data_IF_851266205440
#
_entry.id   IF_851266205440
#
_cell.length_a   1.000
_cell.length_b   1.000
_cell.length_c   1.000
_cell.angle_alpha   90.00
_cell.angle_beta   90.00
_cell.angle_gamma   90.00
#
_symmetry.space_group_name_H-M   'P 1'
#
loop_
_entity.id
_entity.type
_entity.pdbx_description
1 polymer ?
#
# COMPACT_ATOMS: atom_id res chain seq x y z
N UNK A 1 -18.42 -7.05 10.03
CA UNK A 1 -17.15 -6.47 9.60
C UNK A 1 -16.85 -7.92 8.64
N UNK A 2 -15.99 -7.45 7.91
CA UNK A 2 -15.38 -8.84 7.27
C UNK A 2 -14.14 -8.60 7.68
N UNK A 3 -13.27 -9.46 8.06
CA UNK A 3 -11.81 -9.30 8.10
C UNK A 3 -11.04 -10.22 6.93
N UNK A 4 -10.16 -9.80 5.94
CA UNK A 4 -9.17 -10.27 5.39
C UNK A 4 -7.75 -9.90 6.08
N UNK A 5 -7.51 -11.17 5.55
CA UNK A 5 -5.70 -11.20 5.55
C UNK A 5 -4.64 -11.17 4.72
N UNK A 6 -3.47 -10.82 5.03
CA UNK A 6 -2.82 -10.48 3.99
C UNK A 6 -1.24 -11.29 4.58
N UNK A 7 -0.46 -12.33 4.02
CA UNK A 7 0.60 -12.60 4.27
C UNK A 7 1.78 -11.55 3.65
N UNK A 8 2.40 -11.40 4.42
CA UNK A 8 3.93 -10.46 4.69
C UNK A 8 4.92 -11.58 4.98
N UNK A 9 5.69 -12.28 4.55
CA UNK A 9 6.57 -13.81 5.27
C UNK A 9 7.51 -12.87 5.23
N UNK A 10 7.79 -12.13 4.77
CA UNK A 10 9.35 -11.12 4.93
C UNK A 10 9.01 -10.39 6.27
N UNK A 11 7.94 -10.18 6.94
CA UNK A 11 7.90 -9.10 8.12
C UNK A 11 7.45 -10.38 9.15
N UNK A 12 6.26 -11.19 9.11
CA UNK A 12 6.23 -12.05 10.21
C UNK A 12 6.01 -13.38 9.25
N UNK A 13 5.68 -14.49 10.01
CA UNK A 13 5.15 -15.71 9.47
C UNK A 13 3.83 -15.77 9.73
N UNK A 14 3.38 -14.68 10.73
CA UNK A 14 1.75 -15.09 10.86
C UNK A 14 1.10 -14.07 9.99
N UNK A 15 -0.14 -14.12 9.61
CA UNK A 15 -0.53 -13.49 8.33
C UNK A 15 -1.35 -12.16 9.38
N UNK A 16 -1.61 -10.89 9.09
CA UNK A 16 -1.98 -9.77 9.46
C UNK A 16 -3.25 -9.80 9.21
N UNK A 17 -4.11 -9.51 10.28
CA UNK A 17 -5.63 -8.99 9.77
C UNK A 17 -5.68 -7.38 9.57
N UNK A 18 -6.41 -7.34 8.11
CA UNK A 18 -6.99 -5.86 7.82
C UNK A 18 -8.51 -5.81 7.95
N UNK A 19 -8.63 -4.92 8.82
CA UNK A 19 -9.76 -4.42 9.13
C UNK A 19 -10.75 -3.09 7.95
N UNK A 20 -11.89 -3.68 7.29
CA UNK A 20 -12.48 -2.74 6.39
C UNK A 20 -13.33 -1.71 7.33
N UNK A 21 -12.94 -1.17 7.93
CA UNK A 21 -13.40 -0.51 9.06
C UNK A 21 -13.56 0.99 8.58
N UNK A 22 -14.43 1.52 9.12
CA UNK A 22 -14.74 3.26 8.18
C UNK A 22 -13.33 3.72 8.29
N UNK A 23 -12.35 3.77 9.53
CA UNK A 23 -11.39 4.39 9.69
C UNK A 23 -9.88 3.92 9.00
N UNK A 24 -10.25 2.56 8.26
CA UNK A 24 -9.05 1.92 7.60
C UNK A 24 -9.46 2.87 6.08
N UNK A 25 -10.76 2.67 5.44
CA UNK A 25 -11.09 3.18 4.55
C UNK A 25 -10.63 4.68 4.52
N UNK A 26 -11.12 5.23 5.30
CA UNK A 26 -10.88 6.73 5.28
C UNK A 26 -8.98 7.06 5.26
N UNK A 27 -8.34 6.07 6.01
CA UNK A 27 -6.79 6.46 5.92
C UNK A 27 -6.53 6.11 4.25
N UNK A 28 -7.31 4.80 3.92
CA UNK A 28 -6.66 4.70 2.26
C UNK A 28 -7.17 6.15 1.09
N UNK A 29 -8.28 5.95 1.68
CA UNK A 29 -8.53 7.48 0.88
C UNK A 29 -7.80 8.96 0.91
N UNK A 30 -7.26 9.30 2.27
CA UNK A 30 -6.19 10.26 2.47
C UNK A 30 -4.83 9.94 1.62
N UNK A 31 -4.56 8.36 1.68
CA UNK A 31 -3.18 8.39 0.99
C UNK A 31 -2.94 8.25 -0.23
N UNK A 32 -4.34 8.26 -1.27
CA UNK A 32 -4.90 7.91 -2.45
C UNK A 32 -4.80 9.96 -2.42
N UNK A 33 -5.69 10.22 -2.11
CA UNK A 33 -5.45 11.88 -2.75
C UNK A 33 -4.14 12.66 -2.20
N UNK A 34 -3.55 12.28 -1.19
CA UNK A 34 -2.16 12.64 -1.06
C UNK A 34 -1.04 12.21 -2.37
N UNK A 35 -1.22 10.70 -2.36
CA UNK A 35 -0.76 10.62 -3.79
C UNK A 35 -1.26 11.42 -5.11
N UNK A 36 -2.26 11.49 -5.22
CA UNK A 36 -2.68 12.44 -6.80
C UNK A 36 -2.33 13.69 -6.16
N UNK A 37 -2.06 14.26 -5.14
CA UNK A 37 -1.68 16.30 -5.15
C UNK A 37 -0.30 16.09 -5.28
N UNK A 38 0.44 15.26 -4.70
CA UNK A 38 1.98 15.19 -5.04
C UNK A 38 2.22 14.93 -6.54
N UNK A 39 1.60 13.69 -6.94
CA UNK A 39 1.65 13.80 -8.26
C UNK A 39 1.61 14.79 -9.38
N UNK A 40 0.59 15.15 -8.87
CA UNK A 40 0.65 16.60 -9.64
C UNK A 40 1.52 17.84 -9.59
N UNK A 41 1.90 17.31 -8.49
CA UNK A 41 3.09 18.55 -8.28
C UNK A 41 4.44 18.16 -8.92
N UNK A 42 4.65 16.95 -9.04
CA UNK A 42 5.59 16.32 -9.68
C UNK A 42 5.83 16.80 -11.49
N UNK A 43 4.45 16.27 -11.99
CA UNK A 43 4.36 16.58 -13.53
C UNK A 43 5.20 17.55 -14.24
N UNK A 44 4.88 18.74 -13.50
CA UNK A 44 5.53 19.93 -13.73
C UNK A 44 6.56 20.54 -13.01
N UNK A 45 7.07 19.19 -12.21
CA UNK A 45 8.08 20.15 -11.58
C UNK A 45 9.68 19.55 -11.95
N UNK A 46 10.60 20.24 -11.46
CA UNK A 46 12.01 20.36 -12.00
C UNK A 46 12.81 18.97 -11.11
N UNK A 47 13.94 18.52 -11.46
CA UNK A 47 14.63 17.10 -10.79
C UNK A 47 14.60 17.36 -9.19
N UNK A 48 14.40 18.20 -8.63
CA UNK A 48 14.63 18.29 -7.21
C UNK A 48 13.26 18.26 -7.03
N UNK A 49 12.04 18.81 -7.60
CA UNK A 49 10.36 18.47 -6.95
C UNK A 49 10.27 17.41 -7.14
N UNK A 50 10.83 16.63 -8.69
CA UNK A 50 10.55 15.47 -8.49
C UNK A 50 11.11 14.41 -7.59
N UNK A 51 11.85 14.67 -7.62
CA UNK A 51 12.43 14.20 -6.31
C UNK A 51 12.20 13.74 -5.02
N UNK A 52 11.71 15.05 -4.37
CA UNK A 52 10.81 15.41 -3.18
C UNK A 52 9.57 14.85 -3.21
N UNK A 53 8.78 14.70 -4.85
CA UNK A 53 7.72 14.23 -4.50
C UNK A 53 7.70 12.65 -4.73
N UNK A 54 9.16 11.61 -4.58
CA UNK A 54 9.07 10.72 -4.74
C UNK A 54 9.32 10.10 -3.78
N UNK A 55 9.95 10.70 -3.00
CA UNK A 55 10.21 10.84 -1.34
C UNK A 55 8.67 10.75 -0.81
N UNK A 56 8.04 11.50 -0.55
CA UNK A 56 6.83 11.76 -0.28
C UNK A 56 5.74 10.80 -0.14
N UNK A 57 5.58 10.51 -1.86
CA UNK A 57 4.87 9.11 -1.79
C UNK A 57 4.94 8.01 -1.36
N UNK A 58 6.77 7.82 -1.69
CA UNK A 58 6.98 6.47 -0.55
C UNK A 58 6.29 6.83 1.29
N UNK A 59 6.91 7.95 1.47
CA UNK A 59 6.43 7.88 3.06
C UNK A 59 5.05 8.23 3.37
N UNK A 60 4.00 8.52 1.99
CA UNK A 60 3.09 8.33 2.20
C UNK A 60 2.06 6.60 2.36
N UNK A 61 2.99 6.27 1.31
CA UNK A 61 2.21 4.49 0.87
C UNK A 61 2.91 4.11 2.21
N UNK A 62 4.13 3.86 2.70
CA UNK A 62 4.94 3.17 3.90
C UNK A 62 3.71 3.52 5.14
N UNK A 63 3.44 4.80 5.49
CA UNK A 63 2.21 5.08 6.81
C UNK A 63 0.81 4.69 6.23
N UNK A 64 0.76 4.53 5.19
CA UNK A 64 -0.76 3.84 4.98
C UNK A 64 -0.54 2.35 5.42
N UNK A 65 0.32 1.50 5.38
CA UNK A 65 0.90 0.03 5.23
C UNK A 65 0.50 0.08 6.88
N UNK A 66 1.59 0.60 7.34
CA UNK A 66 1.96 0.80 9.03
C UNK A 66 0.67 0.82 9.74
N UNK A 67 -0.26 2.21 9.29
CA UNK A 67 -1.26 2.03 9.96
C UNK A 67 -2.56 1.22 10.06
N UNK A 68 -2.95 0.69 8.30
CA UNK A 68 -3.76 -0.23 8.59
C UNK A 68 -3.59 -1.66 8.97
N UNK A 69 -2.24 -1.69 8.88
CA UNK A 69 -1.42 -2.61 9.65
C UNK A 69 -1.56 -2.74 11.13
N UNK A 70 -0.79 -1.84 11.35
CA UNK A 70 -1.06 -1.61 13.11
C UNK A 70 0.71 -2.50 13.07
N UNK A 71 1.79 -1.83 12.46
CA UNK A 71 2.73 -2.69 12.62
C UNK A 71 3.35 -2.04 13.96
N UNK A 72 4.17 -2.88 14.23
CA UNK A 72 4.78 -2.11 15.48
C UNK A 72 6.53 -1.73 15.09
N UNK A 73 7.41 -1.41 15.66
CA UNK A 73 8.16 -0.70 15.66
C UNK A 73 9.11 -1.42 14.71
N UNK A 74 9.20 -2.98 15.34
CA UNK A 74 10.10 -3.75 15.25
C UNK A 74 9.62 -4.43 13.63
N UNK A 75 8.28 -4.42 13.36
CA UNK A 75 7.51 -4.94 12.06
C UNK A 75 7.74 -3.76 10.97
N UNK A 76 7.76 -2.69 11.30
CA UNK A 76 7.86 -1.40 10.34
C UNK A 76 9.31 -1.11 9.98
N UNK A 77 10.15 -1.98 10.79
CA UNK A 77 11.85 -1.45 10.10
C UNK A 77 11.76 -2.87 9.43
N UNK A 78 11.09 -4.03 9.66
CA UNK A 78 11.54 -4.67 8.43
C UNK A 78 10.45 -4.89 7.15
N UNK A 79 9.54 -3.60 6.79
CA UNK A 79 8.77 -3.31 6.06
C UNK A 79 10.03 -3.05 5.21
N UNK A 80 10.69 -1.50 5.96
CA UNK A 80 11.48 -0.68 5.34
C UNK A 80 12.89 -1.11 4.38
N UNK A 81 12.88 -2.44 4.78
CA UNK A 81 13.71 -3.51 4.17
C UNK A 81 13.55 -4.32 3.13
N UNK A 82 12.22 -4.01 2.68
CA UNK A 82 11.52 -4.49 1.56
C UNK A 82 11.51 -4.29 0.47
N UNK A 83 11.71 -5.07 -1.09
CA UNK A 83 11.80 -4.18 -1.99
C UNK A 83 11.28 -3.38 -2.40
N UNK A 84 11.27 -2.51 -3.00
CA UNK A 84 10.08 -1.20 -2.93
C UNK A 84 8.90 -1.89 -4.44
N UNK A 85 9.34 -2.55 -5.24
CA UNK A 85 7.98 -3.38 -5.83
C UNK A 85 7.11 -3.77 -4.87
N UNK A 86 7.73 -4.29 -3.85
CA UNK A 86 6.79 -5.41 -2.70
C UNK A 86 5.92 -4.67 -2.06
N UNK A 87 6.86 -3.70 -1.44
CA UNK A 87 5.82 -2.50 -0.95
C UNK A 87 4.56 -2.21 -1.85
N UNK A 88 5.04 -2.08 -2.58
CA UNK A 88 3.74 -1.42 -4.12
C UNK A 88 2.77 -2.38 -4.22
N UNK A 89 3.46 -3.73 -4.17
CA UNK A 89 2.51 -4.62 -4.05
C UNK A 89 1.47 -4.59 -2.93
N UNK A 90 2.33 -4.34 -1.63
CA UNK A 90 1.31 -4.56 -0.37
C UNK A 90 0.51 -3.67 -0.64
N UNK A 91 0.91 -2.19 -0.71
CA UNK A 91 -0.22 -1.19 -0.59
C UNK A 91 -1.73 -0.93 -1.72
N UNK A 92 -1.19 -1.86 -2.57
CA UNK A 92 -2.29 -2.39 -3.86
C UNK A 92 -3.30 -2.99 -3.61
N UNK A 93 -2.93 -3.80 -2.52
CA UNK A 93 -3.78 -5.20 -1.94
C UNK A 93 -4.66 -4.33 -1.12
N UNK A 94 -3.98 -3.73 -0.05
CA UNK A 94 -4.46 -2.97 0.62
C UNK A 94 -5.63 -2.00 0.47
N UNK A 95 -5.58 -1.49 -0.78
CA UNK A 95 -6.12 -0.62 -1.23
C UNK A 95 -7.48 -1.04 -1.97
N UNK A 96 -7.04 -2.31 -2.49
CA UNK A 96 -7.93 -3.11 -3.01
C UNK A 96 -9.07 -3.66 -2.08
N UNK A 97 -8.80 -4.42 -1.34
CA UNK A 97 -9.37 -5.07 0.29
C UNK A 97 -10.40 -3.55 0.43
N UNK A 98 -10.21 -2.52 0.66
CA UNK A 98 -10.79 -1.22 1.13
C UNK A 98 -11.85 -1.15 0.53
N UNK A 99 -11.43 -1.28 -1.02
CA UNK A 99 -12.97 -0.99 -2.10
C UNK A 99 -13.56 -2.69 -2.18
N UNK A 100 -13.03 -3.52 -1.46
CA UNK A 100 -14.24 -4.61 -1.17
C UNK A 100 -13.64 -5.85 -2.52
N UNK A 101 -12.76 -6.05 -3.22
CA UNK A 101 -12.31 -6.92 -3.76
C UNK A 101 -11.58 -8.34 -3.23
N UNK A 102 -11.97 -9.01 -4.38
CA UNK A 102 -11.45 -10.70 -4.06
C UNK A 102 -10.11 -10.41 -4.34
N UNK A 103 -9.57 -11.32 -4.07
CA UNK A 103 -7.99 -11.86 -4.29
C UNK A 103 -8.05 -11.85 -5.70
N UNK A 104 -9.36 -12.61 -6.15
CA UNK A 104 -9.18 -12.93 -7.77
C UNK A 104 -9.05 -11.66 -8.45
N UNK A 105 -10.03 -10.80 -7.88
CA UNK A 105 -10.19 -9.96 -8.54
C UNK A 105 -9.08 -8.34 -8.67
N UNK A 106 -8.32 -9.37 -7.54
CA UNK A 106 -7.44 -7.52 -7.76
C UNK A 106 -6.09 -8.49 -8.49
N UNK A 107 -5.65 -9.68 -8.76
CA UNK A 107 -4.91 -10.13 -9.17
C UNK A 107 -5.34 -9.92 -10.89
N UNK A 108 -6.69 -10.16 -11.53
CA UNK A 108 -7.34 -9.76 -12.42
C UNK A 108 -7.33 -8.54 -12.75
N UNK A 109 -7.47 -7.62 -11.97
CA UNK A 109 -7.25 -6.22 -11.92
C UNK A 109 -5.52 -5.24 -12.42
N UNK A 110 -4.69 -6.31 -11.47
CA UNK A 110 -3.71 -6.01 -11.61
C UNK A 110 -2.65 -6.34 -13.18
N UNK A 111 -3.31 -7.51 -13.58
CA UNK A 111 -2.84 -8.27 -14.83
C UNK A 111 -1.41 -8.97 -14.43
N UNK A 112 -1.36 -9.17 -13.07
CA UNK A 112 -0.21 -10.21 -13.00
C UNK A 112 -0.23 -11.60 -13.11
N UNK A 113 -1.77 -12.27 -12.84
CA UNK A 113 -1.13 -13.35 -13.04
C UNK A 113 -0.96 -14.17 -14.27
N UNK A 114 -1.38 -13.83 -14.84
CA UNK A 114 -0.55 -14.65 -15.23
C UNK A 114 0.14 -14.24 -16.64
N UNK A 115 0.74 -14.73 -16.37
CA UNK A 115 1.56 -15.08 -17.25
C UNK A 115 1.84 -16.30 -17.94
N UNK A 116 0.98 -17.09 -17.68
CA UNK A 116 1.11 -17.62 -18.72
C UNK A 116 0.46 -17.12 -20.05
N UNK A 117 -0.15 -16.68 -19.50
CA UNK A 117 -0.61 -16.29 -20.63
C UNK A 117 0.64 -16.27 -21.50
#
# INVERSE_FOLDING_TARGET
MEIRTIKIPEISKKAFEVFTSNRNVLRMHEYQLAVLKISDTIEDGDTQEQAQGSYSILKEMLGFIRAVLNLNDEDYDKLLDLENKRTQEIAEKLVGYMYGLTDEQLENATGETDPKD
#
